data_IF_432669727719
#
_entry.id   IF_432669727719
#
_cell.length_a   1.000
_cell.length_b   1.000
_cell.length_c   1.000
_cell.angle_alpha   90.00
_cell.angle_beta   90.00
_cell.angle_gamma   90.00
#
_symmetry.space_group_name_H-M   'P 1'
#
loop_
_entity.id
_entity.type
_entity.pdbx_description
1 polymer ?
#
# COMPACT_ATOMS: atom_id res chain seq x y z
N UNK A 1 0.42 24.01 -8.45
CA UNK A 1 2.01 24.39 -8.80
C UNK A 1 3.50 23.77 -8.30
N UNK A 2 3.62 22.56 -9.39
CA UNK A 2 4.96 21.60 -8.93
C UNK A 2 6.35 22.24 -8.88
N UNK A 3 6.78 22.64 -8.01
CA UNK A 3 8.49 23.41 -7.92
C UNK A 3 9.16 22.90 -8.84
N UNK A 4 9.56 23.42 -9.63
CA UNK A 4 10.76 22.83 -10.41
C UNK A 4 12.18 23.06 -9.64
N UNK A 5 12.79 22.81 -9.12
CA UNK A 5 13.91 22.59 -8.70
C UNK A 5 15.25 22.30 -10.06
N UNK A 6 15.21 23.08 -10.97
CA UNK A 6 16.60 22.35 -11.98
C UNK A 6 17.44 22.19 -11.20
N UNK A 7 17.98 20.95 -11.36
CA UNK A 7 18.98 19.94 -10.55
C UNK A 7 20.03 20.33 -11.85
N UNK A 8 21.17 20.78 -11.88
CA UNK A 8 22.15 20.81 -12.59
C UNK A 8 23.21 19.91 -11.90
N UNK A 9 23.61 18.50 -12.05
CA UNK A 9 23.68 17.73 -11.57
C UNK A 9 25.03 17.22 -12.80
N UNK A 10 24.18 17.71 -13.77
CA UNK A 10 25.16 16.74 -15.46
C UNK A 10 26.16 18.22 -15.99
N UNK A 11 25.70 19.51 -15.49
CA UNK A 11 27.20 20.24 -16.59
C UNK A 11 28.39 20.65 -16.17
N UNK A 12 28.51 20.03 -14.83
CA UNK A 12 30.23 19.70 -14.71
C UNK A 12 30.15 19.20 -13.24
N UNK A 13 31.63 18.96 -12.96
CA UNK A 13 32.02 18.24 -12.00
C UNK A 13 31.66 18.80 -10.86
N UNK A 14 31.96 20.22 -10.67
CA UNK A 14 31.88 21.29 -9.81
C UNK A 14 30.17 21.44 -9.46
N UNK A 15 29.41 21.22 -10.39
CA UNK A 15 28.09 21.44 -9.94
C UNK A 15 27.82 20.16 -8.86
N UNK A 16 28.37 19.12 -9.92
CA UNK A 16 28.17 17.76 -9.01
C UNK A 16 28.01 17.16 -7.47
N UNK A 17 30.25 18.02 -7.27
CA UNK A 17 30.09 18.14 -6.31
C UNK A 17 29.08 18.88 -5.16
N UNK A 18 29.17 20.41 -5.74
CA UNK A 18 27.90 21.26 -4.51
C UNK A 18 26.77 20.46 -4.64
N UNK A 19 25.66 20.29 -5.28
CA UNK A 19 24.80 18.92 -5.10
C UNK A 19 25.12 17.93 -4.14
N UNK A 20 26.17 17.22 -3.96
CA UNK A 20 26.38 16.63 -2.87
C UNK A 20 27.04 17.38 -1.31
N UNK A 21 27.45 18.13 -1.53
CA UNK A 21 27.84 19.08 -0.12
C UNK A 21 25.99 19.35 0.06
N UNK A 22 25.37 20.20 -0.61
CA UNK A 22 24.03 20.52 -0.07
C UNK A 22 23.02 19.15 0.64
N UNK A 23 23.46 18.33 -0.35
CA UNK A 23 22.49 16.72 0.29
C UNK A 23 22.92 16.52 1.41
N UNK A 24 24.66 16.20 1.35
CA UNK A 24 25.33 16.07 2.69
C UNK A 24 24.87 17.23 3.89
N UNK A 25 24.73 18.39 4.07
CA UNK A 25 24.06 19.55 4.55
C UNK A 25 23.02 19.02 5.32
N UNK A 26 21.96 19.06 4.18
CA UNK A 26 20.72 18.32 4.01
C UNK A 26 20.63 17.62 5.48
N UNK A 27 20.95 16.33 5.02
CA UNK A 27 20.66 15.32 5.92
C UNK A 27 21.50 15.47 7.37
N UNK A 28 22.62 16.08 7.74
CA UNK A 28 23.04 16.71 9.00
C UNK A 28 22.10 17.79 9.20
N UNK A 29 21.90 18.38 8.57
CA UNK A 29 20.83 19.16 9.22
C UNK A 29 19.30 18.15 10.21
N UNK A 30 18.95 17.45 9.02
CA UNK A 30 17.69 16.46 9.70
C UNK A 30 18.45 15.78 10.97
N UNK A 31 19.29 15.07 10.85
CA UNK A 31 19.94 14.44 11.88
C UNK A 31 20.03 15.28 13.70
N UNK A 32 20.52 15.98 13.05
CA UNK A 32 20.79 17.10 14.31
C UNK A 32 19.20 18.23 15.06
N UNK A 33 18.27 17.86 14.23
CA UNK A 33 17.31 18.28 14.82
C UNK A 33 16.15 17.89 15.13
N UNK A 34 16.49 16.80 16.21
CA UNK A 34 15.50 16.41 17.16
C UNK A 34 14.30 16.53 17.67
N UNK A 35 14.39 18.12 17.96
CA UNK A 35 13.28 19.24 18.56
C UNK A 35 12.53 19.74 17.03
N UNK A 36 12.95 19.77 15.90
CA UNK A 36 11.77 19.82 14.80
C UNK A 36 10.93 18.60 14.73
N UNK A 37 11.40 17.11 15.15
CA UNK A 37 10.20 16.32 14.70
C UNK A 37 9.14 16.33 15.50
N UNK A 38 9.50 16.59 16.64
CA UNK A 38 8.12 16.55 18.18
C UNK A 38 7.34 17.55 17.64
N UNK A 39 7.76 18.68 16.73
CA UNK A 39 7.04 19.65 16.49
C UNK A 39 6.29 19.54 14.95
N UNK A 40 6.93 18.86 13.70
CA UNK A 40 6.32 17.92 12.76
C UNK A 40 5.30 16.97 13.31
N UNK A 41 5.27 16.08 14.38
CA UNK A 41 5.13 15.00 14.52
C UNK A 41 3.15 15.69 15.29
N UNK A 42 3.81 16.88 16.50
CA UNK A 42 2.36 17.71 16.56
C UNK A 42 1.49 18.40 15.65
N UNK A 43 2.14 18.95 14.67
CA UNK A 43 0.99 19.43 13.30
C UNK A 43 0.70 18.38 12.42
N UNK A 44 1.29 17.49 12.64
CA UNK A 44 0.86 15.99 11.63
C UNK A 44 -0.29 15.70 12.39
N UNK A 45 -0.73 15.75 13.62
CA UNK A 45 -1.64 15.32 14.43
C UNK A 45 -2.56 15.91 15.00
N UNK A 46 -2.04 17.21 14.86
CA UNK A 46 -3.49 17.89 15.04
C UNK A 46 -4.40 18.05 14.03
N UNK A 47 -5.81 18.25 14.46
CA UNK A 47 -7.01 17.52 14.17
C UNK A 47 -7.72 18.31 12.51
N UNK A 48 -7.17 19.65 12.72
CA UNK A 48 -7.23 20.24 11.25
C UNK A 48 -6.62 19.51 9.80
N UNK A 49 -7.93 18.89 9.66
CA UNK A 49 -7.72 17.66 8.10
C UNK A 49 -6.78 18.33 6.77
N UNK A 50 -7.04 19.90 7.29
CA UNK A 50 -6.37 20.40 5.88
C UNK A 50 -5.11 21.02 5.86
N UNK A 51 -4.59 20.97 7.29
CA UNK A 51 -3.19 21.89 7.37
C UNK A 51 -2.50 20.74 7.86
N UNK A 52 -2.30 19.63 8.20
CA UNK A 52 -1.87 18.36 8.48
C UNK A 52 -1.15 17.97 7.71
N UNK A 53 -1.57 18.01 6.41
CA UNK A 53 -0.90 17.07 5.20
C UNK A 53 0.53 17.79 4.60
N UNK A 54 0.65 18.61 4.30
CA UNK A 54 1.96 19.31 4.38
C UNK A 54 3.26 18.68 5.26
N UNK A 55 2.39 18.64 6.42
CA UNK A 55 3.21 18.38 7.70
C UNK A 55 3.78 16.95 7.51
N UNK A 56 2.22 15.48 7.38
CA UNK A 56 2.78 14.57 6.96
C UNK A 56 3.57 14.08 5.48
N UNK A 57 3.13 15.51 4.52
CA UNK A 57 4.41 15.02 3.60
C UNK A 57 5.90 14.98 3.84
N UNK A 58 6.14 16.29 4.79
CA UNK A 58 7.30 16.89 4.86
C UNK A 58 8.06 15.59 5.80
N UNK A 59 7.53 15.11 6.87
CA UNK A 59 7.79 14.19 7.72
C UNK A 59 8.17 13.00 6.81
N UNK A 60 7.57 12.56 5.97
CA UNK A 60 7.68 11.66 5.11
C UNK A 60 8.85 11.83 4.22
N UNK A 61 9.21 12.71 3.59
CA UNK A 61 10.37 12.73 3.06
C UNK A 61 11.84 13.21 3.81
N UNK A 62 11.78 13.93 5.33
CA UNK A 62 12.58 13.73 5.72
C UNK A 62 13.33 12.05 5.83
N UNK A 63 12.24 11.89 6.59
CA UNK A 63 12.31 10.33 6.90
C UNK A 63 13.08 9.70 6.14
N UNK A 64 12.49 9.62 4.58
CA UNK A 64 12.96 8.89 3.77
C UNK A 64 15.12 9.47 3.47
N UNK A 65 15.16 10.79 3.15
CA UNK A 65 16.47 10.93 3.02
C UNK A 65 17.34 10.63 4.61
N UNK A 66 16.80 10.32 5.63
CA UNK A 66 17.47 10.09 7.14
C UNK A 66 17.68 8.79 7.12
N UNK A 67 16.52 7.98 6.09
CA UNK A 67 16.58 6.56 6.28
C UNK A 67 18.39 5.99 5.52
N UNK A 68 18.71 6.74 4.75
CA UNK A 68 19.54 6.28 4.13
C UNK A 68 21.30 6.55 5.01
N UNK A 69 20.98 7.50 5.62
CA UNK A 69 22.22 7.72 6.70
C UNK A 69 22.34 6.44 7.39
N UNK A 70 21.01 6.46 8.09
CA UNK A 70 20.57 5.41 8.88
C UNK A 70 21.11 3.82 8.88
N UNK A 71 21.12 3.75 7.66
CA UNK A 71 21.27 2.08 7.18
C UNK A 71 22.94 2.35 6.87
N UNK A 72 23.40 3.22 6.49
CA UNK A 72 24.89 3.43 6.39
C UNK A 72 25.38 3.06 8.52
N UNK A 73 24.67 3.94 8.84
CA UNK A 73 25.27 3.94 9.96
C UNK A 73 25.07 2.81 10.91
N UNK A 74 24.26 1.98 10.56
CA UNK A 74 23.77 0.66 11.02
C UNK A 74 25.01 -0.21 10.57
N UNK A 75 24.68 -0.16 9.46
CA UNK A 75 26.53 -0.96 8.46
C UNK A 75 27.63 -1.24 8.96
N UNK A 76 28.06 0.34 9.24
CA UNK A 76 28.83 0.37 9.72
C UNK A 76 29.21 -0.58 11.15
N UNK A 77 28.07 0.05 11.92
CA UNK A 77 27.86 -0.82 13.34
C UNK A 77 27.43 -2.05 13.11
N UNK A 78 27.27 -2.90 12.60
CA UNK A 78 26.97 -3.93 12.58
C UNK A 78 28.51 -4.98 11.79
N UNK A 79 29.47 -3.87 11.14
CA UNK A 79 30.39 -4.73 11.20
C UNK A 79 31.39 -5.05 12.14
N UNK A 80 31.40 -4.64 12.92
CA UNK A 80 31.54 -4.48 13.86
C UNK A 80 31.62 -5.54 15.04
N UNK A 81 30.27 -5.68 14.99
CA UNK A 81 29.43 -6.69 16.03
C UNK A 81 29.31 -7.94 15.48
N UNK A 82 29.84 -8.25 13.83
CA UNK A 82 29.16 -9.54 13.11
C UNK A 82 30.72 -9.12 11.89
N UNK A 83 31.59 -8.93 12.13
CA UNK A 83 32.04 -9.08 10.81
C UNK A 83 32.20 -9.91 9.79
N UNK A 84 31.73 -11.08 10.13
CA UNK A 84 31.71 -12.60 9.14
C UNK A 84 30.75 -12.39 8.50
N UNK A 85 29.65 -11.33 8.87
CA UNK A 85 28.60 -11.02 7.99
C UNK A 85 29.29 -10.46 6.77
N UNK A 86 30.06 -9.69 7.26
CA UNK A 86 30.99 -8.93 5.77
C UNK A 86 31.97 -9.36 4.82
N UNK A 87 32.42 -10.68 5.62
CA UNK A 87 34.08 -11.29 4.86
C UNK A 87 33.13 -12.63 4.27
N UNK A 88 33.94 -13.04 2.75
CA UNK A 88 33.29 -13.83 2.00
C UNK A 88 31.79 -14.23 1.85
N UNK A 89 31.48 -13.09 1.61
CA UNK A 89 29.87 -13.08 1.47
C UNK A 89 29.38 -13.10 -0.08
N UNK A 90 28.43 -14.08 -0.63
CA UNK A 90 28.58 -14.22 -2.31
C UNK A 90 26.92 -13.11 -2.41
N UNK A 91 27.30 -12.31 -3.79
CA UNK A 91 25.98 -11.93 -3.87
C UNK A 91 25.26 -12.71 -4.81
N UNK A 92 23.92 -13.46 -4.76
CA UNK A 92 23.30 -13.98 -5.72
C UNK A 92 22.03 -13.29 -6.19
N UNK A 93 22.10 -12.85 -7.80
CA UNK A 93 20.96 -12.20 -8.41
C UNK A 93 19.97 -13.58 -8.41
N UNK A 94 18.73 -12.90 -7.95
CA UNK A 94 17.55 -13.80 -8.59
C UNK A 94 16.72 -13.11 -9.43
N UNK A 95 16.59 -13.60 -10.63
CA UNK A 95 15.20 -12.99 -11.58
C UNK A 95 14.18 -12.52 -11.48
N UNK A 96 13.73 -11.28 -11.77
CA UNK A 96 12.29 -10.95 -11.38
C UNK A 96 11.45 -11.97 -12.17
N UNK A 97 10.02 -12.56 -11.44
CA UNK A 97 9.33 -13.35 -12.21
C UNK A 97 8.76 -12.46 -13.37
N UNK A 98 8.32 -13.29 -14.37
CA UNK A 98 7.06 -12.92 -15.51
C UNK A 98 5.95 -12.04 -15.03
N UNK A 99 5.85 -11.04 -15.88
CA UNK A 99 4.37 -10.67 -15.60
C UNK A 99 3.35 -11.82 -16.86
N UNK A 100 2.20 -12.23 -15.80
CA UNK A 100 1.36 -13.09 -16.20
C UNK A 100 -0.07 -12.27 -16.67
N UNK A 101 -0.93 -12.92 -17.54
CA UNK A 101 -1.99 -12.73 -17.77
C UNK A 101 -2.74 -12.42 -16.93
N UNK A 102 -3.37 -11.59 -16.53
CA UNK A 102 -4.57 -11.36 -15.21
C UNK A 102 -5.72 -12.60 -15.54
N UNK A 103 -6.03 -13.03 -14.19
CA UNK A 103 -7.01 -14.57 -14.63
C UNK A 103 -8.22 -14.41 -14.13
N UNK A 104 -8.56 -12.88 -14.50
CA UNK A 104 -9.71 -12.52 -14.38
C UNK A 104 -10.60 -11.99 -15.75
N UNK A 105 -11.71 -12.95 -16.44
CA UNK A 105 -11.84 -12.57 -17.56
C UNK A 105 -12.49 -11.40 -17.78
N UNK A 106 -12.86 -10.43 -19.38
CA UNK A 106 -13.19 -9.09 -19.20
C UNK A 106 -14.64 -9.04 -19.18
N UNK A 107 -15.18 -9.76 -18.71
CA UNK A 107 -17.04 -10.11 -18.38
C UNK A 107 -17.09 -9.01 -17.37
N UNK A 108 -18.57 -8.53 -17.52
CA UNK A 108 -19.08 -7.13 -16.59
C UNK A 108 -19.27 -7.82 -15.43
N UNK A 109 -17.93 -7.75 -14.61
CA UNK A 109 -18.13 -8.25 -13.20
C UNK A 109 -18.59 -6.60 -12.60
N UNK A 110 -19.90 -6.84 -11.94
CA UNK A 110 -20.58 -6.11 -10.95
C UNK A 110 -19.98 -6.36 -8.94
N UNK A 111 -19.93 -4.73 -8.15
CA UNK A 111 -19.66 -5.46 -6.76
C UNK A 111 -20.21 -6.05 -6.13
N UNK A 112 -21.92 -6.10 -6.66
CA UNK A 112 -23.27 -7.34 -5.97
C UNK A 112 -22.74 -8.69 -6.53
N UNK A 113 -21.50 -8.85 -7.43
CA UNK A 113 -21.27 -10.52 -7.98
C UNK A 113 -20.37 -10.72 -7.05
N UNK A 114 -19.02 -9.67 -6.84
CA UNK A 114 -18.08 -9.86 -6.14
C UNK A 114 -18.68 -10.25 -4.71
N UNK A 115 -19.48 -9.37 -4.27
CA UNK A 115 -20.46 -9.72 -2.26
C UNK A 115 -20.93 -10.83 -2.81
N UNK A 116 -21.34 -11.57 -3.58
CA UNK A 116 -22.17 -12.75 -3.68
C UNK A 116 -21.09 -14.00 -3.50
N UNK A 117 -20.30 -13.70 -4.96
CA UNK A 117 -18.77 -14.96 -4.31
C UNK A 117 -18.08 -14.67 -3.38
N UNK A 118 -17.92 -13.32 -2.28
CA UNK A 118 -17.28 -13.24 -0.87
C UNK A 118 -17.48 -13.80 0.04
N UNK A 119 -18.76 -13.56 0.04
CA UNK A 119 -19.75 -14.00 1.37
C UNK A 119 -19.88 -15.85 1.70
N UNK A 120 -19.64 -16.64 2.65
CA UNK A 120 -20.11 -18.16 2.76
C UNK A 120 -21.36 -17.87 2.21
N UNK A 121 -21.91 -19.29 1.60
CA UNK A 121 -23.68 -19.45 1.64
C UNK A 121 -24.15 -19.75 2.99
N UNK A 122 -23.71 -19.53 3.90
CA UNK A 122 -24.40 -19.86 5.24
C UNK A 122 -24.02 -18.24 5.85
N UNK A 123 -23.72 -17.37 5.48
CA UNK A 123 -23.90 -15.90 6.03
C UNK A 123 -24.77 -14.98 5.16
N UNK A 124 -25.64 -14.48 5.18
CA UNK A 124 -26.53 -13.46 4.72
C UNK A 124 -26.16 -12.19 3.88
N UNK A 125 -26.15 -12.61 2.63
CA UNK A 125 -24.97 -10.92 1.80
C UNK A 125 -26.31 -10.13 2.05
N UNK A 126 -27.25 -9.52 2.77
CA UNK A 126 -28.20 -8.71 2.43
C UNK A 126 -27.90 -7.37 3.12
N UNK A 127 -27.39 -7.58 4.10
CA UNK A 127 -26.36 -6.32 4.85
C UNK A 127 -25.15 -5.43 3.61
N UNK A 128 -24.18 -6.15 3.22
CA UNK A 128 -23.67 -5.99 2.37
C UNK A 128 -23.70 -5.30 1.16
N UNK A 129 -25.24 -6.21 0.68
CA UNK A 129 -25.63 -5.76 -0.72
C UNK A 129 -25.88 -4.75 -0.83
N UNK A 130 -26.92 -4.19 0.55
CA UNK A 130 -27.34 -2.94 0.44
C UNK A 130 -26.43 -2.22 0.33
N UNK A 131 -25.11 -2.11 1.20
CA UNK A 131 -24.29 -1.10 1.30
C UNK A 131 -23.14 -0.80 -0.41
N UNK A 132 -23.45 -2.03 -1.01
CA UNK A 132 -22.73 -1.95 -2.23
C UNK A 132 -23.61 -1.33 -3.00
N UNK A 133 -25.52 -1.31 -2.90
CA UNK A 133 -26.11 -0.83 -3.98
C UNK A 133 -25.83 0.82 -3.88
N UNK A 134 -25.55 1.56 -2.28
CA UNK A 134 -25.40 2.94 -2.23
C UNK A 134 -23.76 3.11 -3.36
N UNK A 135 -23.06 2.13 -2.86
CA UNK A 135 -21.63 2.79 -3.48
C UNK A 135 -21.63 3.00 -5.11
N UNK A 136 -22.88 1.64 -5.40
CA UNK A 136 -23.23 1.81 -6.95
C UNK A 136 -23.71 2.97 -7.98
N UNK A 137 -24.49 3.71 -7.04
CA UNK A 137 -24.97 5.12 -7.09
C UNK A 137 -23.49 6.10 -7.80
N UNK A 138 -22.81 5.66 -6.92
CA UNK A 138 -21.38 6.81 -6.83
C UNK A 138 -20.59 6.12 -7.79
N UNK A 139 -20.61 5.09 -8.71
CA UNK A 139 -20.22 4.48 -10.06
C UNK A 139 -18.61 3.37 -9.37
N UNK A 140 -19.23 2.66 -8.55
CA UNK A 140 -18.21 1.65 -8.08
C UNK A 140 -18.26 0.68 -8.59
N UNK A 141 -19.26 0.11 -9.51
CA UNK A 141 -19.25 -0.80 -10.55
C UNK A 141 -18.29 -0.48 -12.05
N UNK A 142 -18.31 1.12 -12.33
CA UNK A 142 -17.30 1.76 -13.47
C UNK A 142 -15.67 1.48 -12.70
N UNK A 143 -15.51 2.39 -11.57
CA UNK A 143 -14.06 1.48 -10.81
C UNK A 143 -13.64 0.19 -10.84
N UNK A 144 -14.35 -0.88 -10.55
CA UNK A 144 -14.48 -2.21 -11.08
C UNK A 144 -14.13 -2.38 -12.28
N UNK A 145 -14.60 -1.86 -12.82
CA UNK A 145 -14.88 -2.44 -14.52
C UNK A 145 -13.34 -1.55 -15.13
N UNK A 146 -13.18 -0.20 -14.52
CA UNK A 146 -11.82 0.65 -15.17
C UNK A 146 -10.72 -0.14 -14.75
N UNK A 147 -10.86 -0.67 -13.45
CA UNK A 147 -9.71 -1.72 -12.73
C UNK A 147 -9.43 -3.06 -13.49
N UNK A 148 -10.33 -3.88 -13.32
CA UNK A 148 -10.41 -5.00 -14.54
C UNK A 148 -9.25 -4.67 -15.27
N UNK A 149 -10.04 -4.10 -16.39
CA UNK A 149 -10.23 -3.65 -17.91
C UNK A 149 -8.34 -3.16 -17.78
N UNK A 150 -7.65 -2.55 -17.21
CA UNK A 150 -6.64 -1.96 -16.99
C UNK A 150 -5.73 -2.58 -17.44
N UNK A 151 -4.79 -2.38 -18.57
CA UNK A 151 -3.92 -2.94 -19.48
C UNK A 151 -2.72 -3.61 -18.72
N UNK A 152 -2.20 -2.57 -17.94
CA UNK A 152 -1.43 -2.85 -16.69
C UNK A 152 -1.24 -3.75 -15.28
N UNK A 153 -2.54 -4.22 -15.56
CA UNK A 153 -2.90 -4.86 -14.69
C UNK A 153 -2.19 -6.88 -15.16
N UNK A 154 -1.00 -6.75 -15.02
CA UNK A 154 -0.46 -7.84 -15.28
C UNK A 154 0.20 -8.52 -13.71
N UNK A 155 -0.65 -9.51 -13.21
CA UNK A 155 0.40 -9.74 -11.90
C UNK A 155 1.83 -10.41 -11.70
N UNK A 156 2.35 -9.96 -11.19
CA UNK A 156 3.72 -10.66 -10.84
C UNK A 156 3.99 -11.08 -9.48
N UNK A 157 5.18 -11.87 -9.32
CA UNK A 157 5.48 -12.34 -7.63
C UNK A 157 6.37 -11.30 -7.27
N UNK A 158 5.84 -10.71 -6.15
CA UNK A 158 6.47 -9.73 -5.36
C UNK A 158 7.88 -10.16 -5.14
N UNK A 159 8.90 -9.49 -4.53
CA UNK A 159 10.32 -9.88 -4.55
C UNK A 159 10.82 -10.66 -3.14
N UNK A 160 9.86 -10.23 -2.24
CA UNK A 160 10.34 -10.87 -0.91
C UNK A 160 9.03 -12.41 -1.15
N UNK A 161 8.67 -12.51 -1.66
CA UNK A 161 7.77 -14.05 -2.18
C UNK A 161 8.55 -14.63 -2.56
N UNK A 162 9.77 -13.81 -3.98
CA UNK A 162 10.32 -14.80 -4.71
C UNK A 162 11.59 -15.35 -4.59
N UNK A 163 11.97 -14.21 -3.88
CA UNK A 163 13.29 -15.04 -2.69
C UNK A 163 12.68 -16.03 -1.83
N UNK A 164 11.67 -15.97 -1.12
CA UNK A 164 11.14 -16.86 -0.18
C UNK A 164 11.30 -18.59 -1.27
N UNK A 165 10.18 -18.26 -2.62
CA UNK A 165 10.37 -19.55 -3.14
C UNK A 165 11.88 -19.95 -4.05
N UNK A 166 12.51 -18.92 -4.36
CA UNK A 166 13.79 -19.70 -4.71
C UNK A 166 14.61 -20.01 -3.30
N UNK A 167 14.72 -19.83 -2.28
CA UNK A 167 15.18 -20.50 -1.05
C UNK A 167 14.83 -21.64 -0.81
N UNK A 168 13.45 -21.94 -0.78
CA UNK A 168 12.65 -23.08 -1.00
C UNK A 168 12.89 -24.23 -1.96
N UNK A 169 13.17 -23.94 -3.23
CA UNK A 169 13.28 -24.65 -4.04
C UNK A 169 15.14 -25.70 -3.93
N UNK A 170 15.72 -24.41 -3.38
CA UNK A 170 17.27 -25.00 -2.86
C UNK A 170 17.00 -25.46 -1.85
N UNK A 171 16.22 -26.29 -1.17
CA UNK A 171 16.20 -26.90 0.41
C UNK A 171 16.55 -25.83 1.39
N UNK A 172 16.47 -24.97 1.52
CA UNK A 172 16.85 -23.74 2.51
C UNK A 172 15.38 -23.35 2.84
N UNK A 173 15.20 -23.99 4.42
CA UNK A 173 14.54 -23.89 4.81
C UNK A 173 14.49 -24.18 6.36
N UNK A 174 15.60 -24.71 7.08
CA UNK A 174 15.83 -25.23 8.09
C UNK A 174 16.68 -23.76 8.61
N UNK A 175 15.95 -23.55 10.03
CA UNK A 175 16.75 -22.48 10.58
C UNK A 175 18.31 -22.43 10.58
N UNK A 176 19.72 -23.77 10.47
CA UNK A 176 20.80 -23.75 10.44
C UNK A 176 21.35 -23.27 8.83
N UNK A 177 19.94 -23.01 8.35
CA UNK A 177 20.50 -22.63 6.87
C UNK A 177 20.57 -21.02 6.77
N UNK A 178 19.84 -20.40 8.16
CA UNK A 178 20.35 -18.90 8.08
C UNK A 178 21.02 -18.26 9.00
N UNK A 179 21.61 -17.09 8.81
CA UNK A 179 22.56 -16.41 9.75
C UNK A 179 21.66 -16.88 11.78
N UNK A 180 22.41 -16.96 12.43
CA UNK A 180 22.18 -17.70 13.70
C UNK A 180 21.07 -17.63 13.67
N UNK A 181 20.22 -18.95 12.90
CA UNK A 181 19.08 -18.85 12.75
C UNK A 181 18.14 -18.32 12.41
N UNK A 182 17.88 -17.00 12.10
CA UNK A 182 16.92 -15.86 12.20
C UNK A 182 16.39 -16.51 10.53
N UNK A 183 15.62 -16.72 10.80
CA UNK A 183 14.54 -17.02 9.36
C UNK A 183 14.02 -15.46 8.48
N UNK A 184 14.83 -14.58 8.61
CA UNK A 184 14.65 -13.43 8.32
C UNK A 184 14.77 -12.69 6.49
N UNK A 185 13.95 -12.22 5.52
CA UNK A 185 14.24 -11.67 4.66
C UNK A 185 13.73 -10.72 4.39
N UNK A 186 14.64 -9.65 4.48
CA UNK A 186 14.75 -8.21 4.58
C UNK A 186 14.82 -7.70 2.76
N UNK A 187 14.28 -6.40 3.07
CA UNK A 187 13.34 -5.76 1.98
C UNK A 187 13.88 -4.36 2.08
N UNK A 188 13.86 -3.41 0.94
CA UNK A 188 14.40 -2.04 1.28
C UNK A 188 12.84 -1.66 1.40
N UNK A 189 11.24 -1.85 1.02
CA UNK A 189 10.03 -1.77 1.46
C UNK A 189 9.62 -2.62 3.09
N UNK A 190 8.86 -2.11 3.75
CA UNK A 190 7.78 -2.81 4.21
C UNK A 190 7.01 -3.79 3.71
N UNK A 191 6.79 -4.91 3.76
CA UNK A 191 5.89 -5.62 3.37
C UNK A 191 4.54 -5.09 2.58
N UNK A 192 4.20 -5.53 1.32
CA UNK A 192 2.65 -5.09 1.06
C UNK A 192 1.59 -5.90 1.68
N UNK A 193 0.43 -5.76 1.68
CA UNK A 193 -0.77 -6.20 2.79
C UNK A 193 -0.89 -7.94 1.84
N UNK A 194 -0.53 -8.46 0.46
CA UNK A 194 -0.76 -9.30 -0.01
C UNK A 194 1.02 -10.66 0.15
N UNK A 195 1.79 -9.91 0.45
CA UNK A 195 3.03 -10.20 0.68
C UNK A 195 2.51 -10.87 2.48
N UNK A 196 2.57 -9.98 3.24
CA UNK A 196 2.28 -9.98 4.46
C UNK A 196 0.88 -11.38 5.17
N UNK A 197 0.13 -11.25 4.10
CA UNK A 197 -0.38 -12.97 4.24
C UNK A 197 0.15 -13.95 3.60
N UNK A 198 0.78 -13.70 2.70
CA UNK A 198 1.40 -14.74 2.49
C UNK A 198 2.30 -15.49 3.58
N UNK A 199 3.42 -14.90 3.77
CA UNK A 199 4.27 -14.87 4.99
C UNK A 199 3.58 -15.40 6.37
N UNK A 200 2.35 -14.76 6.47
CA UNK A 200 1.27 -15.61 7.79
C UNK A 200 1.10 -16.53 8.06
N UNK A 201 0.52 -16.68 6.25
CA UNK A 201 -0.49 -18.01 6.29
C UNK A 201 0.42 -19.41 5.65
N UNK A 202 2.43 -18.79 5.18
CA UNK A 202 3.09 -19.83 5.20
C UNK A 202 3.55 -20.58 6.55
N UNK A 203 3.63 -21.94 6.03
CA UNK A 203 4.44 -22.59 7.30
C UNK A 203 5.50 -22.93 8.10
N UNK A 204 6.12 -22.10 7.15
CA UNK A 204 7.79 -21.99 6.86
C UNK A 204 8.23 -20.95 7.92
N UNK A 205 7.02 -20.31 8.49
CA UNK A 205 7.27 -19.52 9.52
C UNK A 205 9.11 -18.36 9.23
N UNK A 206 8.89 -17.30 7.90
CA UNK A 206 9.90 -16.57 7.93
C UNK A 206 9.54 -15.54 8.25
N UNK A 207 10.77 -14.83 8.66
CA UNK A 207 10.10 -13.20 9.22
C UNK A 207 10.37 -12.35 8.06
N UNK A 208 9.41 -11.42 8.23
CA UNK A 208 9.84 -10.27 6.83
C UNK A 208 9.47 -8.66 7.61
N UNK A 209 9.86 -7.58 7.40
CA UNK A 209 9.45 -6.11 8.21
C UNK A 209 8.28 -6.18 7.99
N UNK A 210 7.73 -5.99 8.82
CA UNK A 210 5.93 -5.34 9.21
C UNK A 210 5.62 -4.67 8.14
N UNK A 211 4.21 -5.00 7.79
CA UNK A 211 3.70 -4.34 6.28
C UNK A 211 3.25 -3.20 6.43
N UNK A 212 2.95 -2.38 5.57
CA UNK A 212 2.48 -0.98 5.59
C UNK A 212 1.58 -0.97 5.11
N UNK A 213 0.12 -2.20 4.64
CA UNK A 213 -0.70 -2.73 4.40
C UNK A 213 -1.49 -2.05 3.24
N UNK A 214 -0.45 -1.23 2.28
CA UNK A 214 -1.11 -1.35 0.85
C UNK A 214 -1.66 -2.57 0.15
N UNK A 215 -2.60 -2.43 -0.62
CA UNK A 215 -2.60 -3.64 -1.67
C UNK A 215 -2.29 -3.29 -2.88
N UNK A 216 -1.39 -4.09 -3.74
CA UNK A 216 -1.16 -3.69 -4.84
C UNK A 216 -1.76 -5.18 -5.37
N UNK A 217 -2.72 -4.55 -6.52
CA UNK A 217 -3.33 -5.86 -7.27
C UNK A 217 -2.13 -6.25 -8.37
N UNK A 218 -1.18 -5.91 -8.91
CA UNK A 218 -0.30 -6.88 -9.75
C UNK A 218 0.52 -7.52 -8.49
N UNK A 219 0.00 -8.90 -8.09
CA UNK A 219 0.37 -9.61 -6.85
C UNK A 219 0.14 -11.39 -7.28
N UNK A 220 1.01 -11.96 -7.49
CA UNK A 220 0.14 -13.55 -7.46
C UNK A 220 1.47 -14.62 -6.75
N UNK A 221 1.14 -15.61 -6.55
CA UNK A 221 1.99 -16.75 -5.56
C UNK A 221 2.73 -17.16 -6.59
N UNK A 222 3.89 -17.58 -6.39
CA UNK A 222 5.03 -18.60 -7.13
C UNK A 222 4.24 -19.45 -7.50
N UNK A 223 5.47 -19.73 -9.10
CA UNK A 223 4.78 -20.92 -9.66
C UNK A 223 5.15 -22.12 -9.17
N UNK A 224 4.07 -23.31 -9.26
CA UNK A 224 4.37 -24.43 -8.95
C UNK A 224 4.01 -25.45 -10.06
N UNK A 225 5.20 -26.25 -10.26
CA UNK A 225 5.67 -27.01 -11.41
C UNK A 225 4.74 -28.22 -11.47
N UNK A 226 4.49 -28.65 -12.31
CA UNK A 226 3.72 -30.46 -12.84
C UNK A 226 4.98 -31.56 -11.80
N UNK A 227 6.34 -31.03 -11.93
CA UNK A 227 6.89 -31.55 -10.93
C UNK A 227 7.33 -31.99 -9.84
N UNK A 228 6.53 -30.85 -9.26
CA UNK A 228 6.72 -30.61 -7.92
C UNK A 228 5.91 -31.45 -7.37
N UNK A 229 4.69 -32.06 -7.93
CA UNK A 229 3.87 -33.40 -7.58
C UNK A 229 2.19 -32.64 -6.56
N UNK A 230 1.23 -33.23 -6.57
CA UNK A 230 -0.41 -33.32 -5.90
C UNK A 230 0.04 -32.47 -4.91
N UNK A 231 1.16 -32.87 -4.11
CA UNK A 231 1.12 -32.01 -2.44
C UNK A 231 1.89 -30.47 -2.43
N UNK A 232 2.69 -29.98 -3.51
CA UNK A 232 3.07 -28.60 -3.71
C UNK A 232 1.55 -28.10 -4.49
N UNK A 233 0.68 -28.83 -5.40
CA UNK A 233 -0.18 -27.93 -5.55
C UNK A 233 -1.24 -27.83 -4.24
N UNK A 234 -1.76 -29.14 -3.83
CA UNK A 234 -2.54 -28.72 -2.68
C UNK A 234 -1.96 -27.72 -1.57
N UNK A 235 -0.67 -27.51 -1.06
CA UNK A 235 -0.33 -26.28 -0.51
C UNK A 235 -0.41 -25.26 -0.94
N UNK A 236 -0.21 -25.22 -2.21
CA UNK A 236 -0.59 -23.56 -3.43
C UNK A 236 -1.87 -23.32 -2.71
N UNK A 237 -2.68 -24.20 -3.10
CA UNK A 237 -4.47 -23.60 -2.90
C UNK A 237 -4.68 -23.51 -1.45
N UNK A 238 -4.52 -24.06 -0.68
CA UNK A 238 -4.57 -23.66 1.03
C UNK A 238 -4.02 -22.36 1.11
N UNK A 239 -2.98 -22.09 0.86
CA UNK A 239 -1.90 -20.87 0.94
C UNK A 239 -3.24 -19.75 0.23
N UNK A 240 -3.96 -20.22 -1.48
CA UNK A 240 -4.32 -19.06 -2.36
C UNK A 240 -5.96 -19.13 -1.02
N UNK A 241 -6.45 -19.75 -0.64
CA UNK A 241 -7.49 -19.42 0.16
C UNK A 241 -7.07 -18.84 1.44
N UNK A 242 -6.37 -18.89 2.09
CA UNK A 242 -5.97 -18.38 3.13
C UNK A 242 -5.85 -17.02 3.14
N UNK A 243 -5.24 -16.68 2.06
CA UNK A 243 -4.73 -15.50 1.89
C UNK A 243 -5.87 -14.46 1.14
N UNK A 244 -6.66 -15.32 -0.06
CA UNK A 244 -8.10 -14.90 -0.09
C UNK A 244 -9.30 -14.96 0.81
N UNK A 245 -9.38 -15.53 1.98
CA UNK A 245 -10.33 -15.23 3.60
C UNK A 245 -9.66 -14.10 3.97
N UNK A 246 -8.49 -13.60 3.91
CA UNK A 246 -8.13 -12.69 4.42
C UNK A 246 -8.13 -11.39 3.61
N UNK A 247 -8.23 -11.73 2.57
CA UNK A 247 -9.08 -10.19 1.69
C UNK A 247 -10.36 -9.99 1.68
N UNK A 248 -11.36 -11.47 2.09
CA UNK A 248 -12.86 -11.13 1.78
C UNK A 248 -12.93 -10.85 3.46
N UNK A 249 -12.13 -10.96 4.27
CA UNK A 249 -12.58 -10.41 5.92
C UNK A 249 -12.05 -8.51 5.42
N UNK A 250 -11.29 -8.49 4.93
CA UNK A 250 -10.70 -6.96 4.83
C UNK A 250 -12.24 -6.34 4.13
N UNK A 251 -12.22 -6.87 3.21
CA UNK A 251 -13.64 -6.34 2.08
C UNK A 251 -14.70 -6.06 3.10
N UNK A 252 -15.03 -7.00 3.97
CA UNK A 252 -16.75 -7.14 4.73
C UNK A 252 -16.08 -5.68 5.72
N UNK A 253 -14.77 -5.93 6.57
CA UNK A 253 -14.54 -4.77 7.41
C UNK A 253 -14.91 -3.44 7.04
N UNK A 254 -14.30 -3.17 5.58
CA UNK A 254 -14.44 -2.03 5.24
C UNK A 254 -15.42 -1.69 4.58
N UNK A 255 -16.94 -2.28 3.67
CA UNK A 255 -18.07 -1.98 3.83
C UNK A 255 -18.79 -1.56 5.08
N UNK A 256 -18.68 -2.54 6.45
CA UNK A 256 -18.80 -2.08 7.99
C UNK A 256 -18.82 -0.74 8.20
N UNK A 257 -17.23 -1.03 8.98
CA UNK A 257 -16.87 0.22 9.28
C UNK A 257 -16.78 1.43 8.13
N UNK A 258 -17.13 1.45 7.02
CA UNK A 258 -16.95 2.45 5.80
C UNK A 258 -15.20 3.53 5.57
N UNK A 259 -14.45 2.80 5.90
CA UNK A 259 -13.22 2.98 6.01
C UNK A 259 -12.11 1.81 5.75
N UNK A 260 -11.31 2.02 4.58
CA UNK A 260 -10.28 1.45 3.79
C UNK A 260 -9.13 1.32 4.96
N UNK A 261 -8.21 0.31 5.27
CA UNK A 261 -7.26 0.44 5.84
C UNK A 261 -6.42 0.54 4.85
N UNK A 262 -5.58 1.78 4.40
CA UNK A 262 -5.26 2.20 3.36
C UNK A 262 -3.69 3.23 3.67
N UNK A 263 -2.37 3.05 3.52
CA UNK A 263 -1.70 4.13 3.49
C UNK A 263 -1.50 5.18 2.30
N UNK A 264 -1.36 6.47 1.73
CA UNK A 264 -0.82 7.30 0.83
C UNK A 264 0.55 6.58 0.68
N UNK A 265 1.08 6.34 1.42
CA UNK A 265 2.37 6.19 1.11
C UNK A 265 3.16 4.75 1.73
N UNK A 266 3.86 3.60 1.46
CA UNK A 266 4.15 2.12 1.47
C UNK A 266 5.41 2.25 2.62
N UNK A 267 5.57 3.85 2.95
CA UNK A 267 6.97 3.69 3.83
C UNK A 267 5.72 3.50 5.71
N UNK A 268 6.60 3.48 6.43
CA UNK A 268 6.30 3.30 7.85
C UNK A 268 5.87 4.30 8.77
N UNK A 269 6.77 5.44 8.03
CA UNK A 269 6.64 7.10 8.40
C UNK A 269 4.96 8.00 8.49
N UNK A 270 4.09 7.48 7.44
CA UNK A 270 2.46 8.13 7.54
C UNK A 270 2.27 7.86 9.25
N UNK A 271 1.76 8.73 9.77
CA UNK A 271 0.16 8.77 10.54
C UNK A 271 -0.77 9.58 10.33
N UNK A 272 -0.85 9.93 9.08
CA UNK A 272 -2.45 11.10 9.13
C UNK A 272 -3.47 9.81 8.44
N UNK A 273 -5.03 10.39 8.47
CA UNK A 273 -5.86 9.56 8.32
C UNK A 273 -6.05 9.33 6.61
N UNK A 274 -6.99 8.46 6.53
CA UNK A 274 -6.65 8.42 4.48
C UNK A 274 -7.38 9.30 4.00
N UNK A 275 -6.96 9.80 2.40
CA UNK A 275 -7.78 10.52 1.42
C UNK A 275 -8.86 10.63 0.81
N UNK A 276 -9.85 9.23 1.00
CA UNK A 276 -11.50 9.33 1.28
C UNK A 276 -12.09 10.21 1.43
N UNK A 277 -11.60 10.65 3.08
CA UNK A 277 -12.33 11.23 3.76
C UNK A 277 -12.12 12.90 3.34
N UNK A 278 -11.25 13.45 2.24
CA UNK A 278 -11.31 14.36 1.67
C UNK A 278 -11.86 15.09 0.24
N UNK A 279 -13.04 13.95 -0.13
CA UNK A 279 -14.07 14.83 -0.89
C UNK A 279 -15.14 15.67 0.49
N UNK A 280 -14.30 16.50 0.66
CA UNK A 280 -15.16 18.33 0.72
C UNK A 280 -16.16 18.47 -0.27
N UNK A 281 -17.22 17.91 -0.79
CA UNK A 281 -18.36 18.14 -1.14
C UNK A 281 -19.50 18.33 0.40
N UNK A 282 -19.64 19.24 0.44
CA UNK A 282 -20.59 19.89 2.22
C UNK A 282 -21.85 19.23 1.74
N UNK A 283 -22.22 19.29 0.69
CA UNK A 283 -23.18 18.69 0.36
C UNK A 283 -24.16 17.48 0.97
N UNK A 284 -23.09 16.63 0.78
CA UNK A 284 -23.22 14.82 1.15
C UNK A 284 -23.50 14.21 2.44
N UNK A 285 -23.18 14.98 3.12
CA UNK A 285 -23.30 14.60 4.62
C UNK A 285 -24.65 15.23 4.97
N UNK A 286 -25.20 16.03 4.69
CA UNK A 286 -26.54 16.79 5.12
C UNK A 286 -27.98 15.56 4.33
N UNK A 287 -27.88 15.17 3.47
CA UNK A 287 -28.95 14.10 2.68
C UNK A 287 -28.86 12.60 3.40
N UNK A 288 -27.87 12.33 3.76
CA UNK A 288 -28.13 11.38 4.65
C UNK A 288 -28.58 11.22 6.17
N UNK A 289 -28.69 12.51 6.85
CA UNK A 289 -28.71 13.18 7.92
C UNK A 289 -30.53 13.29 7.73
N UNK A 290 -31.36 13.94 6.74
CA UNK A 290 -32.63 14.08 6.36
C UNK A 290 -33.12 12.75 6.08
N UNK A 291 -32.66 11.76 5.56
CA UNK A 291 -33.69 10.33 5.32
C UNK A 291 -33.93 9.35 6.60
N UNK A 292 -33.35 10.27 7.60
CA UNK A 292 -33.82 9.23 9.17
C UNK A 292 -34.49 10.16 9.87
N UNK A 293 -35.16 11.27 9.38
CA UNK A 293 -36.30 12.13 10.03
C UNK A 293 -37.67 12.16 9.66
N UNK A 294 -37.73 11.56 8.47
CA UNK A 294 -39.01 11.77 7.64
C UNK A 294 -39.85 10.17 7.55
N UNK A 295 -40.04 9.67 7.85
CA UNK A 295 -41.12 8.54 8.07
C UNK A 295 -42.64 9.12 8.83
N UNK A 296 -43.39 10.29 9.52
CA UNK A 296 -44.41 10.43 9.72
C UNK A 296 -45.02 11.68 9.31
N UNK A 297 -46.65 11.34 8.29
CA UNK A 297 -47.86 12.27 8.18
C UNK A 297 -47.63 13.39 7.27
N UNK A 298 -48.35 13.26 6.46
CA UNK A 298 -49.34 14.09 5.74
C UNK A 298 -49.16 15.75 5.35
N UNK A 299 -49.46 15.78 3.69
CA UNK A 299 -50.53 16.51 3.16
C UNK A 299 -50.03 18.04 3.50
N UNK A 300 -50.06 18.68 2.12
CA UNK A 300 -50.69 20.08 1.37
C UNK A 300 -49.05 20.85 0.80
N UNK A 301 -48.89 20.91 -0.46
CA UNK A 301 -49.08 21.88 -1.47
C UNK A 301 -48.44 23.20 -1.16
N UNK A 302 -47.19 23.42 -1.68
CA UNK A 302 -47.20 25.01 -2.97
C UNK A 302 -45.87 25.02 -3.37
N UNK A 303 -46.04 25.75 -4.53
CA UNK A 303 -44.97 25.62 -5.58
C UNK A 303 -43.83 26.85 -4.87
N UNK A 304 -42.57 26.98 -5.86
CA UNK A 304 -42.14 27.93 -5.64
C UNK A 304 -40.56 27.28 -6.54
N UNK A 305 -40.74 28.05 -8.02
CA UNK A 305 -39.89 27.95 -8.72
C UNK A 305 -38.75 28.96 -9.39
N UNK A 306 -37.31 27.74 -9.31
CA UNK A 306 -35.65 29.08 -9.45
C UNK A 306 -35.39 27.74 -10.46
N UNK A 307 -34.76 27.98 -11.58
CA UNK A 307 -34.01 28.92 -12.35
C UNK A 307 -33.02 28.14 -12.83
N UNK A 308 -32.68 27.65 -14.15
CA UNK A 308 -31.50 27.23 -14.64
C UNK A 308 -30.20 27.81 -14.55
N UNK A 309 -29.29 26.84 -14.24
CA UNK A 309 -27.41 28.08 -14.51
C UNK A 309 -26.07 26.95 -14.58
N UNK A 310 -25.79 26.36 -15.51
CA UNK A 310 -24.87 26.21 -15.88
C UNK A 310 -24.03 24.89 -15.83
N UNK A 311 -23.80 24.51 -16.46
CA UNK A 311 -22.54 23.49 -16.84
C UNK A 311 -21.61 23.55 -16.63
N UNK A 312 -20.23 23.11 -15.99
CA UNK A 312 -18.85 22.90 -16.35
C UNK A 312 -18.80 21.19 -16.22
N UNK A 313 -18.08 20.73 -17.32
CA UNK A 313 -17.73 19.51 -17.24
C UNK A 313 -16.47 19.63 -16.48
N UNK A 314 -15.77 18.35 -15.34
CA UNK A 314 -14.39 18.71 -15.28
C UNK A 314 -13.90 16.94 -15.04
N UNK A 315 -13.57 16.33 -16.27
CA UNK A 315 -12.62 14.64 -16.21
C UNK A 315 -12.00 14.75 -15.41
N UNK A 316 -11.64 13.81 -14.71
CA UNK A 316 -11.55 13.26 -13.18
C UNK A 316 -10.48 12.19 -14.04
N UNK A 317 -9.36 12.47 -14.51
CA UNK A 317 -8.58 11.94 -14.75
C UNK A 317 -6.76 12.18 -14.78
N UNK A 318 -6.70 12.12 -13.39
CA UNK A 318 -4.99 12.25 -13.13
C UNK A 318 -5.06 11.27 -11.90
N UNK A 319 -5.25 9.52 -12.12
CA UNK A 319 -4.35 8.36 -11.38
C UNK A 319 -2.98 8.60 -11.73
N UNK A 320 -2.49 9.10 -11.04
CA UNK A 320 -0.91 8.98 -11.01
C UNK A 320 -0.51 8.25 -10.95
N UNK A 321 0.43 7.32 -12.07
CA UNK A 321 0.94 6.96 -12.62
C UNK A 321 2.24 6.37 -11.22
N UNK A 322 2.68 4.97 -11.19
CA UNK A 322 3.15 4.27 -10.15
C UNK A 322 4.44 4.11 -11.02
N UNK A 323 5.40 5.23 -10.38
CA UNK A 323 6.84 4.89 -11.40
C UNK A 323 7.21 4.29 -10.06
N UNK A 324 7.79 3.31 -10.91
CA UNK A 324 8.20 1.94 -9.74
C UNK A 324 10.02 2.35 -8.95
N UNK A 325 10.08 3.47 -8.31
CA UNK A 325 11.42 4.06 -7.95
C UNK A 325 11.58 4.94 -6.87
N UNK A 326 11.14 3.56 -5.77
CA UNK A 326 10.79 4.10 -4.85
C UNK A 326 11.37 3.17 -3.25
N UNK A 327 12.37 4.20 -2.67
CA UNK A 327 13.43 2.89 -1.94
C UNK A 327 12.73 3.24 -0.17
N UNK A 328 12.80 2.50 0.53
CA UNK A 328 11.62 2.24 1.62
C UNK A 328 11.95 3.15 3.11
N UNK A 329 11.10 4.46 3.27
CA UNK A 329 11.42 5.11 4.53
C UNK A 329 11.37 4.51 5.94
N UNK A 330 12.34 4.95 7.02
CA UNK A 330 12.40 4.77 8.06
C UNK A 330 11.70 5.53 9.18
N UNK A 331 10.88 5.48 9.88
CA UNK A 331 10.83 6.65 10.90
C UNK A 331 12.04 7.48 11.31
N UNK A 332 12.14 8.77 10.99
CA UNK A 332 13.51 10.20 11.03
C UNK A 332 13.80 9.67 12.46
N UNK A 333 13.20 9.33 13.47
CA UNK A 333 14.11 8.93 14.84
C UNK A 333 13.34 7.83 15.48
N UNK A 334 13.82 6.85 15.45
CA UNK A 334 13.50 5.38 16.87
C UNK A 334 14.06 6.58 18.04
N UNK A 335 13.31 6.16 19.40
CA UNK A 335 13.55 6.46 20.75
C UNK A 335 14.99 5.25 20.91
#
# INVERSE_FOLDING_TARGET
>A
MRAEFPRDIMSSENARNKFLRDCETLIKAIHANKKVDEAIRRQSKDGEISSSEPWCELRHYLGRLYSYRMAAEMIVKSTERWPELFVDFTVVSVPSSRHMAKPIPTSELTAADIVRNMIPEEEDPRGYLSQVEVMQKFGLDKLIQDQVRRPSFRPYVHAEVLVHGHLLRRGISHPRNFWHGWKYIGSSKPTCRLCDYYFIAHQDNVQVRKSHKNLYPNWRLPDVFENEGDDAIRRQLQLLENITGNVRNDAKRTLEEKRPLRKRHDSNTHSALPEYLNLSDSSLMSSVSQARMSTSRDEHRELGTIREGSSCSLDPNEASDGSDDEDGGVPVFCK
#
